data_IF_974839032144
#
_entry.id   IF_974839032144
#
_cell.length_a   1.000
_cell.length_b   1.000
_cell.length_c   1.000
_cell.angle_alpha   90.00
_cell.angle_beta   90.00
_cell.angle_gamma   90.00
#
_symmetry.space_group_name_H-M   'P 1'
#
loop_
_entity.id
_entity.type
_entity.pdbx_description
1 polymer ?
#
# COMPACT_ATOMS: atom_id res chain seq x y z
N UNK A 1 -13.28 -11.85 -10.08
CA UNK A 1 -13.12 -11.90 -8.73
C UNK A 1 -12.28 -10.85 -8.05
N UNK A 2 -12.33 -10.44 -7.22
CA UNK A 2 -11.68 -9.55 -5.81
C UNK A 2 -12.35 -9.27 -5.12
N UNK A 3 -11.46 -9.34 -3.51
CA UNK A 3 -11.68 -8.64 -2.23
C UNK A 3 -11.21 -7.64 -2.40
N UNK A 4 -11.84 -6.48 -1.58
CA UNK A 4 -11.75 -5.57 -0.86
C UNK A 4 -11.57 -5.44 0.98
N UNK A 5 -10.91 -4.66 1.27
CA UNK A 5 -10.83 -4.02 2.92
C UNK A 5 -10.56 -2.50 2.64
N UNK A 6 -10.33 -2.27 3.82
CA UNK A 6 -9.63 -1.02 4.69
C UNK A 6 -8.50 -1.03 5.02
N UNK A 7 -7.89 -0.27 4.51
CA UNK A 7 -6.67 -0.14 5.14
C UNK A 7 -5.95 1.19 5.90
N UNK A 8 -4.28 1.16 5.59
CA UNK A 8 -3.55 2.52 5.88
C UNK A 8 -2.55 2.57 4.88
N UNK A 9 -2.67 3.94 4.36
CA UNK A 9 -1.12 4.42 3.93
C UNK A 9 -0.56 5.22 4.20
N UNK A 10 0.85 5.27 4.22
CA UNK A 10 1.34 6.67 4.89
C UNK A 10 1.47 7.34 4.50
N UNK A 11 0.97 8.33 4.57
CA UNK A 11 1.01 10.02 3.85
C UNK A 11 2.18 10.33 3.43
N UNK A 12 2.12 10.49 2.12
CA UNK A 12 3.51 10.83 1.13
C UNK A 12 4.33 11.97 1.32
N UNK A 13 3.25 13.24 2.00
CA UNK A 13 3.70 14.71 1.84
C UNK A 13 4.51 14.73 3.01
N UNK A 14 4.86 14.17 4.24
CA UNK A 14 5.59 14.07 5.17
C UNK A 14 6.86 14.41 4.70
N UNK A 15 7.04 13.42 3.57
CA UNK A 15 8.54 12.94 3.17
C UNK A 15 9.24 14.21 2.96
N UNK A 16 8.82 15.41 2.24
CA UNK A 16 9.07 16.65 1.88
C UNK A 16 10.06 16.14 0.28
N UNK A 17 11.66 16.86 0.69
CA UNK A 17 12.69 16.59 -0.04
C UNK A 17 13.49 15.38 0.94
N UNK A 18 13.27 15.06 2.30
CA UNK A 18 13.64 14.01 2.91
C UNK A 18 14.12 12.79 3.13
N UNK A 19 15.16 12.00 2.89
CA UNK A 19 14.86 10.57 3.08
C UNK A 19 14.95 9.80 3.93
N UNK A 20 15.20 10.70 5.10
CA UNK A 20 14.86 9.53 6.95
C UNK A 20 14.33 10.85 7.92
N UNK A 21 13.20 9.86 8.27
CA UNK A 21 12.15 10.85 9.34
C UNK A 21 12.38 9.81 10.18
N UNK A 22 12.08 10.29 11.35
CA UNK A 22 11.74 10.15 13.39
C UNK A 22 10.34 8.94 12.71
N UNK A 23 10.41 7.67 12.87
CA UNK A 23 9.21 6.93 13.29
C UNK A 23 7.85 7.49 13.81
N UNK A 24 8.62 8.44 14.63
CA UNK A 24 6.96 8.95 15.65
C UNK A 24 6.63 10.33 14.75
N UNK A 25 6.93 10.46 13.85
CA UNK A 25 6.47 11.46 12.56
C UNK A 25 5.94 10.55 11.46
N UNK A 26 5.75 9.59 11.37
CA UNK A 26 5.15 8.97 10.48
C UNK A 26 3.28 8.81 10.41
N UNK A 27 2.63 9.46 9.94
CA UNK A 27 1.05 9.56 9.79
C UNK A 27 0.54 8.84 8.75
N UNK A 28 -0.64 8.40 9.08
CA UNK A 28 -1.23 7.30 7.94
C UNK A 28 -2.27 8.18 7.51
N UNK A 29 -3.32 7.89 6.55
CA UNK A 29 -4.63 7.95 5.64
C UNK A 29 -5.16 6.53 5.45
N UNK A 30 -6.44 6.85 5.66
CA UNK A 30 -7.88 5.35 5.57
C UNK A 30 -7.18 5.37 3.59
N UNK A 31 -7.51 4.41 3.46
CA UNK A 31 -7.71 4.01 2.02
C UNK A 31 -7.99 2.51 2.03
N UNK A 32 -8.89 1.75 0.76
CA UNK A 32 -9.17 0.91 0.44
C UNK A 32 -8.27 -0.47 -0.62
N UNK A 33 -7.98 -1.00 -0.12
CA UNK A 33 -7.34 -1.92 -0.76
C UNK A 33 -7.86 -3.29 -1.58
N UNK A 34 -7.49 -3.32 -3.19
CA UNK A 34 -8.06 -4.32 -3.98
C UNK A 34 -7.25 -5.79 -3.84
N UNK A 35 -7.64 -6.65 -3.50
CA UNK A 35 -6.26 -7.94 -4.25
C UNK A 35 -7.52 -8.90 -4.90
N UNK A 36 -6.82 -9.57 -6.11
CA UNK A 36 -6.69 -10.07 -7.10
C UNK A 36 -6.04 -11.48 -6.59
N UNK A 37 -6.99 -12.84 -6.78
CA UNK A 37 -6.00 -13.64 -7.39
C UNK A 37 -4.94 -13.90 -7.46
N UNK A 38 -3.93 -14.40 -7.12
CA UNK A 38 -2.31 -14.82 -7.00
C UNK A 38 -2.23 -14.89 -8.67
N UNK A 39 -2.74 -15.74 -9.40
CA UNK A 39 -2.39 -16.99 -10.31
C UNK A 39 -3.28 -15.40 -11.75
N UNK A 40 -3.61 -14.48 -11.46
CA UNK A 40 -4.38 -13.64 -11.98
C UNK A 40 -3.58 -12.39 -11.92
N UNK A 41 -2.25 -12.44 -11.26
CA UNK A 41 -1.55 -11.46 -11.31
C UNK A 41 -1.04 -11.33 -12.88
N UNK A 42 -0.64 -9.82 -13.47
CA UNK A 42 0.37 -9.69 -14.62
C UNK A 42 -0.26 -9.70 -16.10
N UNK A 43 -1.61 -10.14 -15.96
CA UNK A 43 -2.57 -10.13 -17.12
C UNK A 43 -2.94 -9.19 -17.67
N UNK A 44 -2.42 -7.62 -17.12
CA UNK A 44 -3.20 -6.26 -17.41
C UNK A 44 -1.60 -5.68 -17.83
N UNK A 45 -1.49 -4.63 -17.93
CA UNK A 45 -0.62 -3.35 -17.71
C UNK A 45 0.34 -3.79 -16.60
N UNK A 46 1.91 -3.44 -16.76
CA UNK A 46 2.90 -3.80 -15.50
C UNK A 46 2.89 -3.19 -14.42
N UNK A 47 3.06 -3.30 -13.24
CA UNK A 47 3.11 -2.58 -12.51
C UNK A 47 3.87 -3.46 -11.15
N UNK A 48 3.42 -2.61 -9.59
CA UNK A 48 4.00 -3.48 -7.96
C UNK A 48 3.08 -4.65 -8.30
N UNK A 49 4.27 -5.57 -7.24
CA UNK A 49 3.21 -6.53 -6.95
C UNK A 49 3.17 -6.88 -5.19
N UNK A 50 2.72 -7.42 -4.35
CA UNK A 50 2.66 -8.39 -3.28
C UNK A 50 1.85 -9.02 -2.37
N UNK A 51 2.13 -10.16 -2.13
CA UNK A 51 1.16 -11.17 -1.27
C UNK A 51 1.45 -11.13 -0.11
N UNK A 52 2.21 -10.84 0.55
CA UNK A 52 1.79 -10.35 2.30
C UNK A 52 2.35 -8.85 2.32
N UNK A 53 0.59 -8.62 3.47
CA UNK A 53 0.58 -7.13 3.55
C UNK A 53 0.80 -7.41 4.93
N UNK A 54 1.20 -5.96 5.41
CA UNK A 54 1.80 -5.89 6.54
C UNK A 54 0.40 -5.74 7.51
N UNK A 55 0.35 -6.24 8.66
CA UNK A 55 -0.59 -5.74 9.64
C UNK A 55 0.36 -5.56 10.90
N UNK A 56 -0.53 -5.24 11.30
CA UNK A 56 -0.04 -4.18 12.67
C UNK A 56 0.55 -5.45 13.43
#
# INVERSE_FOLDING_TARGET
MSIKGEALKVKEDIWEDELYLSSETISYEDTVIKAIPYYGWDHRTPGEMRVWIRTE
#
